data_IF_949531674648
#
_entry.id   IF_949531674648
#
_cell.length_a   1.000
_cell.length_b   1.000
_cell.length_c   1.000
_cell.angle_alpha   90.00
_cell.angle_beta   90.00
_cell.angle_gamma   90.00
#
_symmetry.space_group_name_H-M   'P 1'
#
loop_
_entity.id
_entity.type
_entity.pdbx_description
1 polymer ?
#
# COMPACT_ATOMS: atom_id res chain seq x y z
N UNK A 1 -3.76 -2.74 -8.53
CA UNK A 1 -4.43 -3.10 -9.16
C UNK A 1 -3.42 -3.99 -10.43
N UNK A 2 -3.62 -2.94 -10.97
CA UNK A 2 -2.36 -2.43 -12.61
C UNK A 2 -0.78 -3.48 -12.04
N UNK A 3 -0.15 -3.02 -11.29
CA UNK A 3 0.97 -4.14 -10.66
C UNK A 3 1.03 -5.50 -10.60
N UNK A 4 0.03 -5.52 -9.53
CA UNK A 4 -0.35 -7.40 -9.78
C UNK A 4 -1.12 -8.00 -10.60
N UNK A 5 -1.55 -7.49 -11.51
CA UNK A 5 -2.34 -8.02 -13.02
C UNK A 5 -0.56 -8.10 -13.42
N UNK A 6 0.00 -7.30 -13.62
CA UNK A 6 1.56 -7.47 -14.42
C UNK A 6 2.61 -8.21 -13.97
N UNK A 7 1.99 -8.45 -12.08
CA UNK A 7 2.81 -9.54 -11.77
C UNK A 7 2.08 -11.11 -12.21
N UNK A 8 0.97 -11.40 -12.70
CA UNK A 8 0.39 -12.36 -13.28
C UNK A 8 -0.49 -12.80 -11.88
N UNK A 9 -0.71 -11.82 -10.72
CA UNK A 9 -1.97 -11.77 -9.69
C UNK A 9 -2.75 -11.79 -9.98
N UNK A 10 -4.32 -12.08 -10.40
CA UNK A 10 -5.46 -11.59 -10.05
C UNK A 10 -5.81 -10.35 -8.79
N UNK A 11 -6.19 -9.52 -9.34
CA UNK A 11 -7.01 -8.30 -8.91
C UNK A 11 -8.27 -7.65 -9.12
N UNK A 12 -9.23 -7.49 -8.23
CA UNK A 12 -9.91 -7.22 -8.40
C UNK A 12 -10.71 -6.09 -7.29
N UNK A 13 -10.97 -4.91 -8.23
CA UNK A 13 -11.09 -3.74 -7.42
C UNK A 13 -12.20 -3.97 -6.93
N UNK A 14 -13.33 -4.37 -7.27
CA UNK A 14 -14.40 -4.75 -6.54
C UNK A 14 -14.33 -5.38 -5.34
N UNK A 15 -13.71 -6.61 -5.08
CA UNK A 15 -13.44 -7.70 -4.45
C UNK A 15 -12.52 -6.76 -2.46
N UNK A 16 -11.38 -5.72 -3.50
CA UNK A 16 -10.91 -4.75 -2.52
C UNK A 16 -11.62 -4.09 -2.00
N UNK A 17 -12.34 -3.30 -2.49
CA UNK A 17 -13.44 -2.31 -1.95
C UNK A 17 -14.61 -3.23 -0.99
N UNK A 18 -15.42 -4.07 -1.36
CA UNK A 18 -15.60 -5.27 -0.65
C UNK A 18 -15.57 -5.43 1.08
N UNK A 19 -14.08 -6.17 0.73
CA UNK A 19 -12.81 -6.30 1.92
C UNK A 19 -12.28 -5.19 2.92
N UNK A 20 -12.03 -3.98 2.09
CA UNK A 20 -12.12 -2.85 3.01
C UNK A 20 -13.46 -2.15 3.54
N UNK A 21 -14.68 -2.72 3.10
CA UNK A 21 -15.77 -2.13 3.70
C UNK A 21 -16.22 -3.24 4.47
N UNK A 22 -16.12 -4.17 4.64
CA UNK A 22 -16.20 -4.63 5.79
C UNK A 22 -15.13 -5.18 7.20
N UNK A 23 -14.32 -3.97 7.30
CA UNK A 23 -13.46 -4.00 8.39
C UNK A 23 -13.91 -2.67 8.99
N UNK A 24 -14.01 -2.93 10.51
CA UNK A 24 -14.72 -2.32 11.41
C UNK A 24 -14.43 -0.60 11.47
N UNK A 25 -14.95 -0.18 11.76
CA UNK A 25 -14.91 1.37 11.99
C UNK A 25 -13.81 1.61 13.35
N UNK A 26 -12.62 2.33 13.45
CA UNK A 26 -11.96 2.13 14.38
C UNK A 26 -10.83 1.37 14.69
N UNK A 27 -10.46 -0.01 13.63
CA UNK A 27 -9.58 -0.76 13.86
C UNK A 27 -8.52 0.16 13.52
N UNK A 28 -7.39 -0.18 13.74
CA UNK A 28 -6.21 0.64 13.71
C UNK A 28 -5.15 -1.12 12.71
N UNK A 29 -4.49 -0.57 11.61
CA UNK A 29 -3.81 -1.63 10.98
C UNK A 29 -1.90 -1.56 12.00
N UNK A 30 -1.48 -3.03 11.75
CA UNK A 30 0.01 -2.98 12.34
C UNK A 30 0.93 -1.85 12.21
N UNK A 31 0.39 -1.69 10.77
CA UNK A 31 1.52 -0.49 9.84
C UNK A 31 1.07 1.05 10.49
N UNK A 32 0.05 1.40 10.73
CA UNK A 32 0.02 2.33 12.18
C UNK A 32 0.06 2.23 13.41
N UNK A 33 0.06 1.49 13.60
CA UNK A 33 0.53 1.00 15.38
C UNK A 33 2.31 1.69 15.25
N UNK A 34 2.84 0.98 14.24
CA UNK A 34 4.46 0.85 13.94
C UNK A 34 4.65 2.16 13.93
N UNK A 35 3.86 2.92 13.12
CA UNK A 35 4.59 4.25 12.44
C UNK A 35 4.30 5.23 13.66
N UNK A 36 2.82 5.15 14.42
CA UNK A 36 2.64 5.86 15.85
C UNK A 36 3.36 5.91 16.71
N UNK A 37 4.09 4.69 16.80
CA UNK A 37 5.07 4.15 17.94
C UNK A 37 6.39 4.65 17.27
N UNK A 38 6.51 5.04 16.31
CA UNK A 38 8.23 5.44 15.51
C UNK A 38 8.85 4.31 15.74
N UNK A 39 8.25 2.94 15.42
CA UNK A 39 9.22 1.92 15.29
C UNK A 39 9.11 1.55 13.80
N UNK A 40 10.49 0.65 13.49
CA UNK A 40 10.28 -0.16 11.78
C UNK A 40 9.52 -0.53 11.26
N UNK A 41 8.77 0.17 10.53
CA UNK A 41 7.60 -0.08 9.99
C UNK A 41 7.89 -1.01 8.41
N UNK A 42 6.59 -2.22 7.83
CA UNK A 42 6.60 -2.47 6.62
C UNK A 42 6.76 -1.41 5.53
N UNK A 43 6.51 -0.05 5.49
CA UNK A 43 5.83 0.83 4.62
C UNK A 43 6.96 0.16 3.26
N UNK A 44 8.03 0.35 3.53
CA UNK A 44 8.80 0.42 2.27
C UNK A 44 8.22 -1.41 1.39
N UNK A 45 8.25 -2.56 2.61
CA UNK A 45 8.28 -3.32 2.08
C UNK A 45 7.14 -3.40 1.69
N UNK A 46 5.88 -3.00 2.05
CA UNK A 46 4.43 -2.92 1.04
C UNK A 46 4.06 -2.14 -0.44
N UNK A 47 4.71 -0.81 0.59
CA UNK A 47 4.22 0.28 -0.77
C UNK A 47 5.48 0.55 -1.46
N UNK A 48 6.98 0.68 -1.10
CA UNK A 48 7.75 0.41 -1.66
C UNK A 48 8.31 -0.66 -3.06
N UNK A 49 7.83 -1.99 -2.45
CA UNK A 49 7.65 -3.33 -3.56
C UNK A 49 6.76 -2.72 -4.47
N UNK A 50 5.68 -2.49 -4.31
CA UNK A 50 4.60 -1.87 -5.29
C UNK A 50 5.04 -0.52 -6.67
N UNK A 51 5.41 0.68 -5.63
CA UNK A 51 6.66 1.70 -5.95
C UNK A 51 7.34 1.15 -7.40
N UNK A 52 8.22 0.10 -6.80
CA UNK A 52 9.22 -0.78 -7.64
C UNK A 52 8.35 -1.78 -8.49
N UNK A 53 7.47 -2.16 -8.55
CA UNK A 53 6.61 -2.97 -9.55
C UNK A 53 6.11 -2.64 -10.77
N UNK A 54 5.41 -1.04 -9.90
CA UNK A 54 4.48 0.03 -11.00
C UNK A 54 5.74 0.44 -12.33
N UNK A 55 7.17 1.09 -11.51
CA UNK A 55 8.37 0.95 -12.29
C UNK A 55 8.80 0.08 -13.20
N UNK A 56 9.25 -0.84 -13.02
CA UNK A 56 9.15 -2.05 -14.09
C UNK A 56 8.49 -2.17 -15.26
N UNK A 57 6.94 -2.15 -14.76
CA UNK A 57 6.10 -2.37 -16.06
C UNK A 57 6.03 -1.04 -16.61
N UNK A 58 6.13 0.38 -16.08
CA UNK A 58 6.29 1.00 -16.71
C UNK A 58 4.67 1.94 -16.58
N UNK A 59 4.10 1.54 -15.21
CA UNK A 59 2.85 2.07 -15.05
C UNK A 59 3.06 3.42 -13.96
N UNK A 60 2.56 4.41 -14.53
CA UNK A 60 2.69 5.88 -13.40
C UNK A 60 2.11 5.33 -12.25
N UNK A 61 3.13 5.66 -11.31
CA UNK A 61 2.20 5.45 -9.27
C UNK A 61 1.99 6.82 -8.93
N UNK A 62 1.82 7.96 -8.98
CA UNK A 62 2.14 9.26 -8.25
C UNK A 62 1.14 9.00 -6.82
N UNK A 63 0.02 8.53 -7.26
CA UNK A 63 -0.91 8.96 -5.57
C UNK A 63 -0.17 8.16 -4.81
N UNK A 64 0.73 6.81 -5.29
CA UNK A 64 1.00 5.84 -3.92
C UNK A 64 2.52 6.74 -3.64
N UNK A 65 3.28 7.17 -4.66
CA UNK A 65 4.46 7.73 -4.05
C UNK A 65 4.24 8.67 -3.10
N UNK A 66 3.07 9.61 -3.23
CA UNK A 66 3.02 10.78 -2.14
C UNK A 66 2.68 9.93 -1.14
N UNK A 67 1.75 8.85 -0.74
CA UNK A 67 1.07 8.58 0.23
C UNK A 67 2.42 7.56 1.08
N UNK A 68 3.77 6.90 0.00
CA UNK A 68 4.75 5.78 0.70
C UNK A 68 5.74 7.65 1.19
N UNK A 69 5.94 8.56 0.48
CA UNK A 69 6.57 9.72 1.06
C UNK A 69 5.92 10.44 2.56
N UNK A 70 5.02 10.83 2.56
CA UNK A 70 4.28 11.47 3.35
C UNK A 70 4.11 10.63 4.58
N UNK A 71 4.11 9.40 4.80
CA UNK A 71 3.71 8.01 5.89
C UNK A 71 5.61 7.70 6.56
N UNK A 72 6.42 7.96 5.23
CA UNK A 72 7.82 7.78 5.30
C UNK A 72 8.46 8.73 6.38
N UNK A 73 7.96 10.07 5.97
CA UNK A 73 8.53 11.38 6.33
C UNK A 73 7.77 11.57 7.89
N UNK A 74 6.93 11.22 8.39
CA UNK A 74 6.76 11.12 9.46
C UNK A 74 6.88 10.36 10.88
N UNK A 75 7.84 9.25 10.44
CA UNK A 75 8.28 8.28 10.75
C UNK A 75 9.87 9.20 11.93
#
# INVERSE_FOLDING_TARGET
MACSAAEGIPASAHDLLGALHSVPGGMRTSLQEDLAAGRPSELDAIGGALLRAGARHGFPTPALARIVVTLGSNA
#
